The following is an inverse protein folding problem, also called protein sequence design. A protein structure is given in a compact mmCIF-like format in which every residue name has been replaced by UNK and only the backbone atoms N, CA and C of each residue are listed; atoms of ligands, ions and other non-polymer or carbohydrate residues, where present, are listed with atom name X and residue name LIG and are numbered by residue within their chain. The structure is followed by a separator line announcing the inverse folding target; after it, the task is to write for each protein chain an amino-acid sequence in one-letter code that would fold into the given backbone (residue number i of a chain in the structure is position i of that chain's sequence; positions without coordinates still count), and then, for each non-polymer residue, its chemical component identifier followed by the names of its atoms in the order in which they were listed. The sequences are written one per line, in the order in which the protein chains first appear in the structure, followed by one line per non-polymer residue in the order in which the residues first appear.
data_IF_078922765980
#
_entry.id   IF_078922765980
#
_cell.length_a   1.000
_cell.length_b   1.000
_cell.length_c   1.000
_cell.angle_alpha   90.00
_cell.angle_beta   90.00
_cell.angle_gamma   90.00
#
_symmetry.space_group_name_H-M   'P 1'
#
loop_
_entity.id
_entity.type
_entity.pdbx_description
1 polymer ?
#
# COMPACT_ATOMS: atom_id res chain seq x y z
N UNK A 1 -5.16 -2.65 22.97
CA UNK A 1 -4.10 -1.52 22.30
C UNK A 1 -2.82 -2.31 22.39
N UNK A 2 -1.67 -2.48 22.04
CA UNK A 2 -0.52 -3.38 22.06
C UNK A 2 0.43 -1.83 22.10
N UNK A 3 1.27 -1.77 23.09
CA UNK A 3 2.28 -0.28 23.15
C UNK A 3 3.52 -1.05 22.74
N UNK A 4 3.86 -0.90 21.30
CA UNK A 4 5.30 -1.23 20.75
C UNK A 4 5.75 0.08 20.76
N UNK A 5 6.94 0.18 21.45
CA UNK A 5 7.87 0.84 21.83
C UNK A 5 8.99 0.44 20.62
N UNK A 6 9.06 1.71 19.63
CA UNK A 6 10.37 1.69 18.72
C UNK A 6 11.21 3.28 19.06
N UNK A 7 12.79 3.00 19.29
CA UNK A 7 13.71 3.32 19.64
C UNK A 7 14.05 4.41 18.44
N UNK A 8 14.06 5.67 17.79
CA UNK A 8 13.87 6.28 16.70
C UNK A 8 16.01 6.95 16.93
N UNK A 9 16.41 7.36 16.00
CA UNK A 9 17.81 7.74 15.90
C UNK A 9 17.24 9.79 16.24
N UNK A 10 18.42 10.19 16.26
CA UNK A 10 18.23 11.70 16.58
C UNK A 10 18.15 12.21 14.89
N UNK A 11 17.82 11.61 13.81
CA UNK A 11 17.54 12.64 12.40
C UNK A 11 15.99 12.04 12.40
N UNK A 12 15.71 10.39 12.68
CA UNK A 12 14.29 10.12 12.47
C UNK A 12 13.48 10.85 13.24
N UNK A 13 13.87 11.11 14.95
CA UNK A 13 13.00 11.79 15.56
C UNK A 13 12.77 13.62 15.00
N UNK A 14 13.58 14.14 14.05
CA UNK A 14 13.40 15.64 13.64
C UNK A 14 12.52 15.02 12.21
N UNK A 15 12.70 14.11 11.34
CA UNK A 15 11.86 13.98 10.36
C UNK A 15 10.42 13.86 11.14
N UNK A 16 10.03 12.66 12.43
CA UNK A 16 8.97 12.32 13.26
C UNK A 16 8.43 13.77 13.74
N UNK A 17 9.22 15.17 13.93
CA UNK A 17 8.66 16.35 14.48
C UNK A 17 8.23 17.09 13.19
N UNK A 18 8.78 16.99 12.18
CA UNK A 18 8.53 18.04 10.72
C UNK A 18 7.57 17.23 10.51
N UNK A 19 6.95 15.36 10.12
CA UNK A 19 5.81 14.64 9.41
C UNK A 19 4.59 14.78 10.79
N UNK A 20 4.67 14.90 11.90
CA UNK A 20 3.41 15.51 13.22
C UNK A 20 3.02 16.57 12.86
N UNK A 21 4.00 17.29 12.84
CA UNK A 21 3.99 19.11 11.93
C UNK A 21 3.19 19.71 10.98
N UNK A 22 3.11 19.37 10.11
CA UNK A 22 2.46 18.75 8.83
C UNK A 22 1.33 18.07 8.46
N UNK A 23 1.43 17.23 9.24
CA UNK A 23 -0.06 16.20 9.05
C UNK A 23 -1.18 16.40 9.90
N UNK A 24 -0.69 17.08 11.11
CA UNK A 24 -1.52 17.68 12.38
C UNK A 24 -1.80 16.10 12.61
N UNK A 25 -1.02 15.31 12.35
CA UNK A 25 -1.68 14.19 13.76
C UNK A 25 -0.20 13.76 15.10
N UNK A 26 -0.51 12.85 15.64
CA UNK A 26 0.36 13.03 16.56
C UNK A 26 1.01 11.27 16.32
N UNK A 27 2.45 11.05 16.69
CA UNK A 27 3.38 10.73 16.21
C UNK A 27 3.11 9.02 15.98
N UNK A 28 1.92 8.49 16.60
CA UNK A 28 1.61 7.06 16.85
C UNK A 28 0.79 6.79 15.87
N UNK A 29 -0.32 8.14 15.40
CA UNK A 29 -0.79 7.66 14.12
C UNK A 29 0.27 8.52 12.62
N UNK A 30 0.85 9.01 12.44
CA UNK A 30 1.68 8.83 11.63
C UNK A 30 2.41 7.98 11.36
N UNK A 31 3.16 7.08 11.97
CA UNK A 31 3.41 5.76 12.28
C UNK A 31 2.57 4.60 11.41
N UNK A 32 1.49 5.02 12.54
CA UNK A 32 0.63 3.48 11.43
C UNK A 32 0.40 3.59 9.91
N UNK A 33 -0.08 5.02 9.84
CA UNK A 33 0.02 5.70 8.71
C UNK A 33 1.40 5.46 7.78
N UNK A 34 2.17 5.62 7.72
CA UNK A 34 3.18 4.92 7.09
C UNK A 34 3.42 3.36 7.51
N UNK A 35 3.00 2.91 8.04
CA UNK A 35 3.01 0.66 8.34
C UNK A 35 2.16 1.09 7.00
N UNK A 36 0.88 1.94 7.10
CA UNK A 36 -0.06 0.55 6.84
C UNK A 36 0.02 1.08 4.41
N UNK A 37 0.29 2.67 4.65
CA UNK A 37 0.91 2.74 2.89
C UNK A 37 1.72 1.70 2.86
N UNK A 38 3.14 1.59 3.46
CA UNK A 38 4.46 0.61 3.36
C UNK A 38 3.86 -0.48 3.27
N UNK A 39 2.71 -1.53 3.81
CA UNK A 39 1.96 -2.50 3.72
C UNK A 39 1.21 -2.68 2.09
N UNK A 40 0.42 -1.55 2.10
CA UNK A 40 -0.19 -1.45 0.64
C UNK A 40 0.67 -1.84 -0.57
N UNK A 41 1.86 -0.53 -0.40
CA UNK A 41 2.71 -0.59 -1.53
C UNK A 41 3.63 -2.33 -1.49
N UNK A 42 3.73 -3.02 -0.66
CA UNK A 42 4.19 -4.57 -1.14
C UNK A 42 3.14 -5.29 -1.56
N UNK A 43 1.60 -5.24 -1.33
CA UNK A 43 0.94 -6.42 -1.29
C UNK A 43 0.70 -5.32 -2.65
N UNK A 44 0.12 -4.65 -3.35
CA UNK A 44 0.20 -3.93 -4.74
C UNK A 44 1.53 -4.83 -5.72
N UNK A 45 3.21 -4.22 -5.20
CA UNK A 45 4.00 -4.92 -5.83
C UNK A 45 3.50 -6.44 -6.03
N UNK A 46 3.00 -7.56 -5.10
CA UNK A 46 3.16 -8.40 -4.93
C UNK A 46 1.76 -9.47 -5.92
N UNK A 47 1.00 -8.02 -5.86
CA UNK A 47 -0.34 -9.08 -7.17
C UNK A 47 0.01 -8.20 -8.46
N UNK A 48 1.05 -7.77 -8.68
CA UNK A 48 1.68 -7.05 -9.94
C UNK A 48 2.62 -7.78 -10.73
N UNK A 49 3.64 -8.56 -9.59
CA UNK A 49 4.42 -9.71 -9.74
C UNK A 49 3.49 -10.93 -10.08
N UNK A 50 2.65 -11.26 -9.41
CA UNK A 50 1.77 -12.08 -9.56
C UNK A 50 0.72 -12.67 -11.05
N UNK A 51 0.48 -11.13 -11.46
CA UNK A 51 0.07 -10.64 -12.66
C UNK A 51 1.12 -10.98 -14.10
N UNK A 52 2.34 -10.63 -13.97
CA UNK A 52 3.62 -10.44 -14.59
C UNK A 52 3.58 -12.10 -14.57
N UNK A 53 4.15 -12.57 -14.03
CA UNK A 53 4.28 -13.90 -14.29
C UNK A 53 3.50 -14.97 -14.65
N UNK A 54 1.98 -14.90 -14.38
CA UNK A 54 0.96 -15.47 -15.78
C UNK A 54 0.74 -14.64 -16.82
N UNK A 55 1.30 -13.67 -17.38
CA UNK A 55 1.13 -12.86 -18.57
C UNK A 55 2.57 -13.84 -19.39
N UNK A 56 3.30 -13.72 -18.59
CA UNK A 56 4.79 -14.28 -19.12
C UNK A 56 4.20 -16.06 -19.48
N UNK A 57 3.53 -16.22 -18.91
CA UNK A 57 3.20 -17.81 -19.16
C UNK A 57 1.71 -18.25 -19.81
N UNK A 58 1.09 -16.77 -20.38
CA UNK A 58 0.47 -16.85 -21.40
C UNK A 58 -0.75 -16.88 -21.41
N UNK A 59 -1.18 -17.09 -19.78
CA UNK A 59 -2.18 -17.41 -19.04
C UNK A 59 -3.26 -16.52 -18.80
N UNK A 60 -2.93 -15.10 -19.82
CA UNK A 60 -3.75 -13.63 -19.32
C UNK A 60 -4.63 -13.36 -20.41
N UNK A 61 -5.92 -13.59 -20.58
CA UNK A 61 -6.92 -12.33 -21.57
C UNK A 61 -7.39 -11.36 -21.05
N UNK A 62 -7.64 -10.56 -22.18
CA UNK A 62 -7.35 -9.11 -22.37
C UNK A 62 -9.56 -9.09 -22.33
N UNK A 63 -10.65 -9.00 -21.80
CA UNK A 63 -11.70 -8.79 -21.50
C UNK A 63 -11.91 -7.10 -22.11
N UNK A 64 -12.62 -7.29 -23.10
CA UNK A 64 -13.10 -6.17 -23.73
C UNK A 64 -13.98 -4.98 -22.98
N UNK A 65 -14.33 -4.10 -22.98
CA UNK A 65 -15.00 -3.44 -21.83
C UNK A 65 -16.59 -3.63 -22.21
N UNK A 66 -17.11 -4.34 -23.12
CA UNK A 66 -18.40 -4.53 -23.43
C UNK A 66 -18.80 -5.85 -21.94
N UNK A 67 -17.37 -6.71 -21.74
CA UNK A 67 -17.47 -7.71 -20.96
C UNK A 67 -17.58 -7.47 -19.67
N UNK A 68 -17.07 -5.91 -19.40
CA UNK A 68 -16.93 -5.62 -17.83
C UNK A 68 -18.06 -5.02 -17.42
N UNK A 69 -18.71 -4.53 -18.33
CA UNK A 69 -20.13 -3.51 -18.13
C UNK A 69 -21.23 -3.94 -18.42
N UNK A 70 -21.43 -5.59 -18.49
CA UNK A 70 -22.44 -6.55 -18.64
C UNK A 70 -22.28 -7.74 -18.38
N UNK A 71 -22.06 -8.03 -17.17
CA UNK A 71 -21.91 -9.75 -16.87
C UNK A 71 -22.82 -10.46 -17.11
N UNK A 72 -24.13 -10.38 -17.36
CA UNK A 72 -25.24 -10.82 -18.00
C UNK A 72 -26.20 -10.99 -18.95
N UNK A 73 -25.64 -10.21 -20.37
CA UNK A 73 -26.85 -9.54 -21.46
C UNK A 73 -26.48 -10.71 -22.36
N UNK A 74 -27.66 -11.66 -22.60
CA UNK A 74 -28.28 -12.33 -23.08
C UNK A 74 -27.82 -13.45 -24.13
#
# INVERSE_FOLDING_TARGET
MGVKSVRFNADEEKALALLTGALHMDTSGVIKKALWELYEDVQDAAVIEAFEVREDAGDTGFAPIHDLLDPGGS
#
